data_IF_607991560419
#
_entry.id   IF_607991560419
#
_cell.length_a   1.000
_cell.length_b   1.000
_cell.length_c   1.000
_cell.angle_alpha   90.00
_cell.angle_beta   90.00
_cell.angle_gamma   90.00
#
_symmetry.space_group_name_H-M   'P 1'
#
loop_
_entity.id
_entity.type
_entity.pdbx_description
1 polymer ?
#
# COMPACT_ATOMS: atom_id res chain seq x y z
N UNK A 1 -54.85 -2.68 -62.21
CA UNK A 1 -53.39 -2.68 -61.85
C UNK A 1 -52.66 -1.39 -60.97
N UNK A 2 -53.20 -1.60 -59.44
CA UNK A 2 -52.69 -0.64 -58.35
C UNK A 2 -51.48 -1.15 -57.49
N UNK A 3 -50.41 -0.85 -57.41
CA UNK A 3 -49.84 -0.74 -56.94
C UNK A 3 -49.08 0.15 -55.64
N UNK A 4 -49.78 -0.15 -54.37
CA UNK A 4 -49.74 0.49 -53.47
C UNK A 4 -48.32 0.19 -52.83
N UNK A 5 -47.55 1.33 -52.63
CA UNK A 5 -45.99 1.70 -51.72
C UNK A 5 -46.52 2.24 -49.97
N UNK A 6 -45.98 0.63 -49.71
CA UNK A 6 -45.88 1.19 -48.12
C UNK A 6 -44.12 1.50 -47.96
N UNK A 7 -44.68 3.15 -47.30
CA UNK A 7 -43.14 3.41 -46.67
C UNK A 7 -43.64 3.02 -44.99
N UNK A 8 -42.03 2.52 -44.95
CA UNK A 8 -41.45 2.11 -43.30
C UNK A 8 -41.11 3.19 -42.96
N UNK A 9 -41.33 4.13 -41.65
CA UNK A 9 -40.75 4.98 -41.19
C UNK A 9 -39.84 4.35 -40.18
N UNK A 10 -38.74 4.01 -39.92
CA UNK A 10 -37.79 3.80 -38.98
C UNK A 10 -37.70 5.15 -38.17
N UNK A 11 -38.16 5.09 -36.98
CA UNK A 11 -37.65 6.12 -36.11
C UNK A 11 -36.57 5.73 -35.06
N UNK A 12 -35.78 6.64 -35.33
CA UNK A 12 -34.72 6.81 -34.74
C UNK A 12 -34.72 6.98 -33.03
N UNK A 13 -34.65 6.21 -32.23
CA UNK A 13 -34.93 5.90 -30.39
C UNK A 13 -33.72 6.73 -30.24
N UNK A 14 -32.84 8.24 -30.30
CA UNK A 14 -31.78 8.67 -29.78
C UNK A 14 -31.89 8.45 -27.95
N UNK A 15 -31.54 7.40 -27.54
CA UNK A 15 -30.91 6.87 -26.27
C UNK A 15 -29.92 8.29 -25.91
N UNK A 16 -30.57 9.30 -24.99
CA UNK A 16 -29.46 10.42 -23.86
C UNK A 16 -29.08 9.37 -22.80
N UNK A 17 -27.71 9.02 -22.98
CA UNK A 17 -27.24 8.55 -21.53
C UNK A 17 -26.80 10.10 -20.55
N UNK A 18 -27.76 10.10 -19.70
CA UNK A 18 -27.80 10.80 -18.75
C UNK A 18 -26.23 10.57 -17.65
N UNK A 19 -25.23 11.86 -17.79
CA UNK A 19 -23.95 11.43 -17.28
C UNK A 19 -24.47 12.02 -15.81
N UNK A 20 -24.35 10.95 -14.75
CA UNK A 20 -24.81 11.25 -13.41
C UNK A 20 -23.56 12.07 -13.07
N UNK A 21 -23.97 13.15 -12.28
CA UNK A 21 -23.02 14.33 -11.89
C UNK A 21 -22.69 14.01 -10.65
N UNK A 22 -21.47 13.84 -10.54
CA UNK A 22 -20.56 13.64 -9.77
C UNK A 22 -20.92 14.85 -8.60
N UNK A 23 -20.78 14.47 -7.01
CA UNK A 23 -21.20 15.37 -6.58
C UNK A 23 -20.40 16.55 -6.09
N UNK A 24 -20.56 17.51 -6.18
CA UNK A 24 -20.01 19.00 -6.27
C UNK A 24 -18.71 18.64 -5.29
N UNK A 25 -17.32 18.88 -5.25
CA UNK A 25 -16.41 18.54 -4.26
C UNK A 25 -16.62 19.77 -3.36
N UNK A 26 -16.59 19.27 -1.77
CA UNK A 26 -16.15 20.50 -1.11
C UNK A 26 -14.97 20.59 -0.50
N UNK A 27 -13.75 19.99 -1.13
CA UNK A 27 -12.40 20.52 -0.79
C UNK A 27 -12.38 22.16 -1.42
N UNK A 28 -11.09 22.49 -0.99
CA UNK A 28 -10.93 24.02 -1.59
C UNK A 28 -9.93 23.82 -2.55
N UNK A 29 -9.86 24.45 -3.73
CA UNK A 29 -9.57 24.44 -5.32
C UNK A 29 -8.19 24.13 -5.05
N UNK A 30 -7.23 24.68 -4.06
CA UNK A 30 -5.84 24.25 -4.05
C UNK A 30 -5.34 22.86 -3.84
N UNK A 31 -6.57 22.39 -2.85
CA UNK A 31 -6.34 21.00 -2.65
C UNK A 31 -6.38 20.25 -3.91
N UNK A 32 -7.32 20.20 -4.97
CA UNK A 32 -7.81 19.53 -5.55
C UNK A 32 -6.72 19.88 -7.36
N UNK A 33 -5.95 20.94 -6.79
CA UNK A 33 -4.94 21.14 -7.69
C UNK A 33 -3.56 20.65 -7.45
N UNK A 34 -3.58 20.23 -6.16
CA UNK A 34 -2.57 19.41 -5.43
C UNK A 34 -2.70 17.81 -5.94
N UNK A 35 -3.76 17.39 -5.74
CA UNK A 35 -4.10 15.89 -5.57
C UNK A 35 -4.71 15.64 -6.61
N UNK A 36 -5.69 16.37 -7.29
CA UNK A 36 -5.90 15.58 -8.49
C UNK A 36 -5.69 16.71 -10.22
N UNK A 37 -4.08 17.45 -10.23
CA UNK A 37 -3.98 18.28 -10.93
C UNK A 37 -4.21 17.96 -12.62
N UNK A 38 -4.94 16.64 -12.73
CA UNK A 38 -4.99 16.03 -14.04
C UNK A 38 -6.41 15.60 -14.25
N UNK A 39 -7.30 16.48 -13.08
CA UNK A 39 -8.70 16.06 -13.46
C UNK A 39 -9.03 15.02 -12.54
N UNK A 40 -7.86 14.00 -12.26
CA UNK A 40 -8.15 12.61 -11.86
C UNK A 40 -7.17 12.72 -10.29
N UNK A 41 -7.70 11.96 -9.15
CA UNK A 41 -6.76 11.50 -8.47
C UNK A 41 -6.03 9.80 -8.79
N UNK A 42 -4.57 10.08 -8.91
CA UNK A 42 -3.76 9.07 -9.45
C UNK A 42 -3.28 8.21 -8.08
N UNK A 43 -3.25 7.21 -7.51
CA UNK A 43 -3.48 6.56 -6.24
C UNK A 43 -2.64 5.13 -6.13
N UNK A 44 -1.70 5.27 -5.81
CA UNK A 44 -0.33 4.24 -5.82
C UNK A 44 -0.73 3.24 -5.14
N UNK A 45 -1.49 1.81 -5.51
CA UNK A 45 -1.13 1.21 -4.55
C UNK A 45 -0.37 -0.06 -4.62
N UNK A 46 0.57 -0.56 -3.18
CA UNK A 46 1.34 -1.38 -2.81
C UNK A 46 0.97 -2.77 -2.71
N UNK A 47 0.68 -3.33 -3.85
CA UNK A 47 -0.12 -4.50 -3.72
C UNK A 47 1.19 -5.81 -3.12
N UNK A 48 2.35 -5.54 -2.91
CA UNK A 48 3.17 -6.22 -2.12
C UNK A 48 3.00 -6.25 -0.52
N UNK A 49 2.26 -5.60 0.02
CA UNK A 49 1.67 -5.63 1.57
C UNK A 49 0.39 -5.90 1.96
N UNK A 50 0.19 -7.30 2.15
CA UNK A 50 -1.27 -7.73 2.34
C UNK A 50 -2.00 -7.48 3.31
N UNK A 51 -1.18 -6.80 3.68
CA UNK A 51 -2.34 -6.74 5.80
C UNK A 51 -3.36 -5.31 5.08
N UNK A 52 -2.45 -4.24 3.95
CA UNK A 52 -3.12 -3.24 3.56
C UNK A 52 -3.91 -3.41 2.50
N UNK A 53 -3.84 -4.43 1.29
CA UNK A 53 -4.10 -4.88 0.20
C UNK A 53 -3.93 -5.93 -0.15
N UNK A 54 -5.21 -6.75 -0.53
CA UNK A 54 -5.50 -8.16 -1.40
C UNK A 54 -5.97 -7.74 -2.54
N UNK A 55 -5.37 -8.91 -3.50
CA UNK A 55 -5.79 -9.02 -4.51
C UNK A 55 -6.21 -10.49 -4.88
N UNK A 56 -7.48 -10.53 -5.43
CA UNK A 56 -8.15 -11.63 -6.03
C UNK A 56 -9.00 -11.68 -7.64
N UNK A 57 -9.70 -12.43 -7.73
CA UNK A 57 -9.93 -12.52 -9.50
C UNK A 57 -11.10 -11.43 -9.15
N UNK A 58 -11.83 -10.60 -8.55
CA UNK A 58 -12.29 -9.20 -8.72
C UNK A 58 -11.25 -7.68 -8.50
N UNK A 59 -10.13 -7.72 -8.87
CA UNK A 59 -9.42 -6.89 -8.66
C UNK A 59 -8.60 -6.97 -7.34
N UNK A 60 -8.20 -5.34 -7.03
CA UNK A 60 -7.13 -5.58 -5.58
C UNK A 60 -8.22 -4.80 -4.85
N UNK A 61 -8.07 -4.80 -3.05
CA UNK A 61 -9.37 -4.37 -2.35
C UNK A 61 -8.40 -4.57 -0.96
N UNK A 62 -9.17 -3.66 0.16
CA UNK A 62 -8.33 -3.14 1.59
C UNK A 62 -8.48 -2.06 1.73
N UNK A 63 -7.82 -2.11 2.87
CA UNK A 63 -8.04 -0.23 3.52
C UNK A 63 -7.32 0.71 2.57
N UNK A 64 -6.25 0.06 2.08
CA UNK A 64 -5.04 1.35 1.35
C UNK A 64 -6.54 1.83 0.09
N UNK A 65 -6.77 0.68 -0.60
CA UNK A 65 -7.85 1.12 -1.75
C UNK A 65 -9.35 2.21 -1.39
N UNK A 66 -9.86 1.37 -0.49
CA UNK A 66 -11.08 1.91 0.59
C UNK A 66 -10.66 3.50 0.89
N UNK A 67 -9.63 3.87 1.52
CA UNK A 67 -9.07 5.42 1.81
C UNK A 67 -8.81 5.69 0.59
N UNK A 68 -8.36 5.32 -0.63
CA UNK A 68 -7.94 5.70 -2.12
C UNK A 68 -9.01 6.45 -2.65
N UNK A 69 -10.61 5.66 -2.30
CA UNK A 69 -11.85 5.84 -2.91
C UNK A 69 -12.38 6.79 -2.28
N UNK A 70 -12.30 6.84 -0.51
CA UNK A 70 -13.27 7.68 -0.20
C UNK A 70 -12.21 9.11 -0.19
N UNK A 71 -11.31 9.14 -0.24
CA UNK A 71 -10.72 10.23 -1.04
C UNK A 71 -11.45 11.04 -2.00
N UNK A 72 -11.52 10.02 -2.98
CA UNK A 72 -11.26 10.50 -4.17
C UNK A 72 -13.15 11.19 -4.14
N UNK A 73 -14.10 10.55 -2.89
CA UNK A 73 -15.13 10.63 -3.00
C UNK A 73 -15.39 12.56 -2.20
N UNK A 74 -14.67 12.65 -0.99
CA UNK A 74 -14.25 13.61 -0.69
C UNK A 74 -13.84 14.69 -1.76
N UNK A 75 -13.18 14.42 -2.78
CA UNK A 75 -12.23 15.64 -3.30
C UNK A 75 -13.34 15.79 -4.58
N UNK A 76 -14.38 15.14 -4.75
CA UNK A 76 -15.52 14.80 -5.90
C UNK A 76 -14.68 14.41 -7.05
N UNK A 77 -13.99 13.72 -7.53
CA UNK A 77 -12.69 13.81 -8.58
C UNK A 77 -12.81 12.18 -8.88
N UNK A 78 -12.56 11.65 -10.45
CA UNK A 78 -12.49 10.32 -10.41
C UNK A 78 -11.04 10.25 -9.88
N UNK A 79 -10.82 8.72 -9.63
CA UNK A 79 -9.55 8.12 -9.31
C UNK A 79 -9.63 6.72 -10.07
N UNK A 80 -8.17 6.97 -10.87
CA UNK A 80 -7.31 6.00 -11.44
C UNK A 80 -6.34 5.18 -10.24
N UNK A 81 -6.05 4.37 -10.46
CA UNK A 81 -5.36 2.75 -9.02
C UNK A 81 -4.20 2.53 -10.06
N UNK A 82 -2.96 2.92 -9.85
CA UNK A 82 -1.82 2.67 -10.75
C UNK A 82 -1.50 1.01 -9.41
N UNK A 83 -1.34 0.27 -9.55
CA UNK A 83 -1.02 -1.50 -8.90
C UNK A 83 0.60 -1.76 -8.67
N UNK A 84 1.36 -1.33 -7.66
CA UNK A 84 2.61 -1.57 -8.22
C UNK A 84 3.03 -3.18 -6.70
N UNK A 85 3.77 -3.93 -7.05
CA UNK A 85 4.15 -5.57 -6.52
C UNK A 85 5.32 -4.95 -5.18
N UNK A 86 5.98 -3.98 -5.03
CA UNK A 86 6.87 -3.47 -3.93
C UNK A 86 6.11 -2.28 -3.83
N UNK A 87 6.93 -2.40 -2.02
CA UNK A 87 7.06 -0.83 -2.30
C UNK A 87 8.16 0.08 -2.79
N UNK A 88 8.84 -0.30 -3.09
CA UNK A 88 10.31 0.27 -3.59
C UNK A 88 9.68 0.91 -5.32
N UNK A 89 9.15 0.02 -5.89
CA UNK A 89 8.67 0.52 -6.57
C UNK A 89 7.93 1.84 -7.19
N UNK A 90 7.22 2.24 -5.84
CA UNK A 90 6.08 3.50 -5.77
C UNK A 90 6.89 4.29 -5.15
N UNK A 91 7.89 4.38 -4.34
CA UNK A 91 9.12 5.17 -3.76
C UNK A 91 9.69 5.41 -5.45
N UNK A 92 10.05 4.64 -6.06
CA UNK A 92 10.25 5.27 -7.28
C UNK A 92 10.04 5.84 -8.26
N UNK A 93 8.49 5.98 -8.96
CA UNK A 93 7.80 6.18 -9.42
C UNK A 93 7.29 7.86 -9.29
N UNK A 94 7.24 8.20 -8.06
CA UNK A 94 7.26 9.32 -7.43
C UNK A 94 7.99 10.50 -8.68
N UNK A 95 9.05 10.54 -8.61
CA UNK A 95 10.46 10.82 -10.19
C UNK A 95 9.62 10.97 -11.30
N UNK A 96 8.93 10.35 -11.49
CA UNK A 96 8.26 10.27 -13.01
C UNK A 96 6.68 11.15 -13.10
N UNK A 97 6.22 11.38 -11.71
CA UNK A 97 5.07 12.07 -11.92
C UNK A 97 3.89 10.96 -11.89
N UNK A 98 3.96 9.72 -11.37
CA UNK A 98 3.43 8.44 -11.80
C UNK A 98 1.94 8.93 -11.33
N UNK A 99 2.02 9.14 -10.09
CA UNK A 99 0.84 9.42 -9.02
C UNK A 99 0.79 10.47 -8.41
N UNK A 100 -0.24 10.39 -7.65
CA UNK A 100 -0.67 11.67 -7.15
C UNK A 100 -0.79 11.81 -5.03
N UNK A 101 -1.47 10.57 -4.99
CA UNK A 101 -0.97 9.89 -3.71
C UNK A 101 -0.70 8.74 -3.53
N UNK A 102 0.20 8.40 -2.27
CA UNK A 102 0.67 6.80 -1.90
C UNK A 102 0.31 6.45 -0.49
N UNK A 103 0.13 5.27 -0.48
CA UNK A 103 0.17 4.57 1.05
C UNK A 103 1.59 3.78 0.97
N UNK A 104 2.57 4.17 2.15
CA UNK A 104 3.80 3.49 2.45
C UNK A 104 4.44 4.07 3.92
N UNK A 105 5.31 2.82 4.38
CA UNK A 105 5.58 3.33 5.63
C UNK A 105 6.63 4.33 5.68
N UNK A 106 6.24 5.01 6.84
CA UNK A 106 7.01 6.75 7.01
C UNK A 106 8.50 6.06 7.18
N UNK A 107 9.38 6.57 5.84
CA UNK A 107 10.74 5.94 6.01
C UNK A 107 11.79 7.06 5.88
N UNK A 108 12.91 7.41 6.40
CA UNK A 108 14.03 8.70 6.19
C UNK A 108 14.05 9.11 4.70
N UNK A 109 14.22 7.79 3.82
CA UNK A 109 14.66 8.04 2.55
C UNK A 109 13.29 8.49 1.44
N UNK A 110 12.44 7.78 2.00
CA UNK A 110 10.99 8.44 1.29
C UNK A 110 10.88 10.10 1.71
N UNK A 111 10.59 10.27 2.99
CA UNK A 111 10.69 11.57 3.63
C UNK A 111 11.02 12.66 2.42
N UNK A 112 12.63 12.46 1.89
CA UNK A 112 13.11 13.28 1.65
C UNK A 112 12.76 13.70 -0.23
N UNK A 113 11.42 13.31 -0.77
CA UNK A 113 11.06 12.96 -1.85
C UNK A 113 9.11 13.16 -1.61
N UNK A 114 8.64 12.88 -0.11
CA UNK A 114 7.58 12.57 -0.27
C UNK A 114 6.81 13.67 0.52
N UNK A 115 5.88 13.87 1.02
CA UNK A 115 5.15 14.36 2.23
C UNK A 115 4.61 13.74 2.68
N UNK A 116 4.26 13.06 4.36
CA UNK A 116 3.64 12.17 4.68
C UNK A 116 2.33 12.73 5.90
N UNK A 117 1.47 12.07 6.01
CA UNK A 117 0.36 12.42 7.09
C UNK A 117 1.14 11.26 7.82
N UNK A 118 0.63 11.66 9.56
CA UNK A 118 0.62 10.28 10.40
C UNK A 118 0.15 8.88 10.34
N UNK A 119 0.55 8.04 10.50
CA UNK A 119 0.24 6.97 10.17
C UNK A 119 -1.27 6.36 10.47
N UNK A 120 -2.10 6.14 9.61
CA UNK A 120 -2.85 5.21 9.52
C UNK A 120 -3.05 3.71 10.89
N UNK A 121 -2.17 2.93 10.06
CA UNK A 121 -2.02 1.43 10.68
C UNK A 121 -0.64 1.23 10.69
N UNK A 122 -0.11 0.06 12.16
CA UNK A 122 0.84 -0.09 12.37
C UNK A 122 0.88 -1.30 12.54
N UNK A 123 1.77 -1.58 11.87
CA UNK A 123 2.71 -3.52 11.39
C UNK A 123 3.53 -3.50 11.49
N UNK A 124 4.43 -5.46 12.20
CA UNK A 124 5.69 -5.17 12.55
C UNK A 124 6.47 -6.16 11.34
N UNK A 125 7.83 -5.15 11.65
CA UNK A 125 8.84 -6.13 10.44
C UNK A 125 9.66 -7.09 11.80
N UNK A 126 9.51 -8.58 11.35
CA UNK A 126 10.25 -9.91 11.69
C UNK A 126 11.04 -10.49 10.49
N UNK A 127 11.37 -11.44 11.17
CA UNK A 127 12.32 -12.58 11.27
C UNK A 127 11.47 -13.77 11.09
N UNK A 128 11.55 -14.91 9.64
CA UNK A 128 11.41 -15.81 9.53
C UNK A 128 12.81 -16.52 9.40
N UNK A 129 13.15 -17.59 10.08
CA UNK A 129 14.38 -18.67 9.44
C UNK A 129 13.86 -20.05 9.80
N UNK A 130 14.99 -21.25 9.24
CA UNK A 130 14.57 -22.73 9.67
C UNK A 130 13.89 -22.87 10.96
N UNK A 131 12.77 -24.06 10.83
CA UNK A 131 12.64 -24.09 12.03
C UNK A 131 13.65 -24.76 13.34
N UNK A 132 14.15 -25.50 12.34
CA UNK A 132 15.77 -25.91 13.30
C UNK A 132 17.30 -24.88 13.78
N UNK A 133 16.84 -23.56 12.97
CA UNK A 133 17.72 -22.49 13.19
C UNK A 133 18.90 -22.43 14.44
N UNK A 134 19.37 -22.30 14.67
CA UNK A 134 20.12 -21.55 15.80
C UNK A 134 19.86 -20.24 16.00
N UNK A 135 19.28 -19.25 15.22
CA UNK A 135 19.29 -18.04 15.32
C UNK A 135 17.60 -17.95 16.19
N UNK A 136 17.36 -17.38 17.81
CA UNK A 136 16.54 -17.65 18.66
C UNK A 136 15.75 -15.95 18.76
N UNK A 137 16.30 -15.08 18.67
CA UNK A 137 16.16 -13.88 18.91
C UNK A 137 16.39 -12.86 17.76
N UNK A 138 15.82 -11.84 17.70
CA UNK A 138 16.64 -10.69 16.46
C UNK A 138 17.73 -10.16 17.32
N UNK A 139 18.35 -10.29 18.03
CA UNK A 139 20.10 -9.87 18.34
C UNK A 139 20.33 -11.25 17.54
N UNK A 140 20.72 -12.38 17.54
CA UNK A 140 20.71 -13.20 17.13
C UNK A 140 21.71 -13.20 15.68
N UNK A 141 20.70 -12.04 14.89
CA UNK A 141 20.54 -12.23 13.02
C UNK A 141 21.73 -10.98 12.76
N UNK A 142 21.84 -10.42 13.57
CA UNK A 142 23.50 -9.21 13.53
C UNK A 142 24.33 -9.60 13.22
N UNK A 143 24.44 -10.99 12.58
CA UNK A 143 26.34 -11.31 12.78
C UNK A 143 26.70 -11.48 12.03
N UNK A 144 27.87 -11.93 11.65
CA UNK A 144 29.04 -11.81 10.37
C UNK A 144 28.71 -13.55 9.81
N UNK A 145 28.51 -13.75 8.51
CA UNK A 145 28.12 -14.46 8.03
C UNK A 145 26.59 -14.69 7.45
N UNK A 146 26.08 -14.33 8.46
CA UNK A 146 24.59 -13.94 7.96
C UNK A 146 24.03 -13.19 7.19
N UNK A 147 23.10 -13.82 6.27
CA UNK A 147 22.70 -14.04 5.29
C UNK A 147 20.59 -13.30 5.09
N UNK A 148 20.04 -12.50 5.15
CA UNK A 148 18.77 -12.12 5.18
C UNK A 148 18.39 -11.62 3.92
N UNK A 149 17.17 -12.40 3.05
CA UNK A 149 16.52 -11.99 2.38
C UNK A 149 15.79 -11.28 2.62
N UNK A 150 15.13 -10.13 1.61
CA UNK A 150 14.71 -8.71 1.47
C UNK A 150 14.04 -8.36 0.47
N UNK A 151 12.68 -7.58 0.55
CA UNK A 151 12.30 -6.87 -0.88
C UNK A 151 12.64 -5.67 -0.55
N UNK A 152 13.90 -5.61 -2.11
CA UNK A 152 14.28 -4.13 -2.41
C UNK A 152 13.39 -3.03 -1.66
N UNK A 153 13.88 -2.00 -1.06
CA UNK A 153 13.15 -0.87 -1.39
C UNK A 153 12.23 -0.67 -0.36
N UNK A 154 11.73 -2.02 0.31
CA UNK A 154 10.40 -2.05 1.49
C UNK A 154 10.95 -1.49 3.07
N UNK A 155 10.07 -1.64 3.79
CA UNK A 155 10.33 -0.29 5.00
C UNK A 155 11.34 -1.13 5.98
N UNK A 156 11.28 -2.61 5.75
CA UNK A 156 12.19 -3.49 6.43
C UNK A 156 13.48 -3.51 5.77
N UNK A 157 13.93 -3.37 4.18
CA UNK A 157 14.81 -3.41 4.02
C UNK A 157 15.76 -1.99 4.13
N UNK A 158 15.17 -0.95 4.29
CA UNK A 158 15.11 0.55 4.52
C UNK A 158 15.68 0.83 5.58
N UNK A 159 15.02 -0.34 6.68
CA UNK A 159 15.27 -0.03 8.41
C UNK A 159 16.61 -0.91 8.57
N UNK A 160 16.59 -2.32 8.09
CA UNK A 160 17.87 -2.76 8.12
C UNK A 160 19.67 -2.55 7.45
N UNK A 161 19.18 -1.76 6.41
CA UNK A 161 20.57 -1.28 5.81
C UNK A 161 21.00 -0.53 6.71
N UNK A 162 19.96 0.52 7.63
CA UNK A 162 20.77 2.00 8.73
C UNK A 162 21.01 0.85 9.77
N UNK A 163 20.48 -0.01 10.30
CA UNK A 163 20.51 -0.35 11.81
C UNK A 163 21.73 -1.74 11.55
N UNK A 164 21.74 -2.47 10.28
CA UNK A 164 22.91 -4.19 10.85
C UNK A 164 23.86 -3.33 10.66
N UNK A 165 25.33 -4.01 11.56
CA UNK A 165 26.48 -3.49 11.75
C UNK A 165 27.36 -4.72 10.84
N UNK A 166 26.32 -6.16 10.70
CA UNK A 166 27.24 -7.62 10.79
C UNK A 166 26.61 -8.25 9.83
N UNK A 167 25.20 -8.26 9.23
CA UNK A 167 24.70 -9.13 8.81
C UNK A 167 24.35 -8.66 7.52
N UNK A 168 24.42 -9.65 6.06
CA UNK A 168 24.41 -9.16 4.48
C UNK A 168 22.75 -9.02 4.31
N UNK A 169 22.47 -8.28 3.75
CA UNK A 169 21.20 -8.18 2.58
C UNK A 169 21.19 -8.63 1.63
N UNK A 170 20.49 -9.81 1.15
CA UNK A 170 20.46 -10.35 -0.22
C UNK A 170 18.95 -9.88 -0.26
N UNK A 171 18.68 -8.49 -1.63
CA UNK A 171 17.64 -7.94 -2.09
C UNK A 171 17.04 -8.66 -3.16
N UNK A 172 15.55 -8.86 -3.02
CA UNK A 172 14.76 -9.70 -4.18
C UNK A 172 13.73 -8.34 -4.38
N UNK A 173 13.01 -8.19 -5.90
CA UNK A 173 12.41 -7.60 -6.06
C UNK A 173 11.28 -7.57 -5.97
N UNK A 174 10.76 -8.47 -5.19
CA UNK A 174 9.13 -8.19 -4.38
C UNK A 174 9.06 -9.01 -3.21
N UNK A 175 8.26 -8.69 -1.90
CA UNK A 175 8.18 -9.62 -1.15
C UNK A 175 8.19 -11.44 -1.26
N UNK A 176 7.14 -11.45 -2.33
CA UNK A 176 7.10 -13.15 -2.61
C UNK A 176 8.55 -13.74 -3.19
N UNK A 177 9.23 -12.62 -4.07
CA UNK A 177 10.42 -13.46 -4.41
C UNK A 177 11.26 -13.59 -3.61
N UNK A 178 11.12 -12.36 -2.35
CA UNK A 178 12.00 -12.48 -1.07
C UNK A 178 12.64 -13.94 -0.30
N UNK A 179 11.00 -14.48 -0.05
CA UNK A 179 10.44 -15.87 0.36
C UNK A 179 11.15 -16.92 -0.46
N UNK A 180 10.63 -16.74 -1.61
CA UNK A 180 11.37 -18.20 -2.55
C UNK A 180 12.68 -18.07 -2.57
N UNK A 181 13.30 -16.71 -2.97
CA UNK A 181 15.00 -16.59 -2.84
C UNK A 181 15.28 -17.25 -1.56
N UNK A 182 14.80 -16.63 0.06
CA UNK A 182 15.45 -17.41 1.13
C UNK A 182 15.46 -18.99 1.08
N UNK A 183 14.19 -19.65 0.48
CA UNK A 183 14.43 -20.99 0.12
C UNK A 183 15.51 -21.50 -0.41
N UNK A 184 15.12 -20.58 -1.90
CA UNK A 184 16.21 -21.40 -2.89
C UNK A 184 17.87 -21.02 -2.91
N UNK A 185 17.86 -20.07 -2.05
CA UNK A 185 19.69 -19.50 -1.98
C UNK A 185 19.79 -20.00 -0.57
N UNK A 186 19.18 -20.90 0.31
CA UNK A 186 19.41 -21.02 1.93
C UNK A 186 19.77 -19.83 2.30
N UNK A 187 19.47 -19.11 2.61
CA UNK A 187 19.85 -18.35 3.32
C UNK A 187 19.32 -18.07 4.42
N UNK A 188 19.63 -17.66 5.90
CA UNK A 188 20.01 -17.88 6.90
C UNK A 188 19.03 -16.90 7.72
N UNK A 189 18.33 -16.06 6.94
CA UNK A 189 16.86 -15.49 7.60
C UNK A 189 16.04 -14.45 6.51
N UNK A 190 14.20 -14.89 6.66
CA UNK A 190 14.20 -13.63 5.37
C UNK A 190 13.26 -12.87 6.54
N UNK A 191 13.56 -11.54 6.22
CA UNK A 191 12.76 -10.58 6.73
C UNK A 191 11.51 -10.27 6.10
N UNK A 192 10.57 -9.39 7.03
CA UNK A 192 9.09 -9.15 6.23
C UNK A 192 8.24 -8.96 7.14
N UNK A 193 7.00 -8.43 6.58
CA UNK A 193 5.63 -8.31 7.66
C UNK A 193 5.17 -9.35 8.49
N UNK A 194 5.31 -8.78 9.55
CA UNK A 194 4.35 -10.19 10.26
C UNK A 194 3.34 -11.29 9.40
N UNK A 195 2.56 -10.59 9.16
CA UNK A 195 1.46 -11.50 8.78
C UNK A 195 1.94 -12.40 7.50
N UNK A 196 2.27 -11.39 6.80
CA UNK A 196 3.36 -12.12 5.44
C UNK A 196 4.19 -13.56 5.68
N UNK A 197 4.94 -12.92 6.68
CA UNK A 197 5.59 -14.51 7.19
C UNK A 197 4.82 -15.84 7.88
N UNK A 198 4.06 -14.86 8.58
CA UNK A 198 3.02 -16.20 9.53
C UNK A 198 2.11 -17.00 8.20
N UNK A 199 1.87 -15.79 7.07
CA UNK A 199 1.03 -16.39 6.14
C UNK A 199 2.06 -17.83 5.49
N UNK A 200 2.84 -17.55 5.20
CA UNK A 200 4.15 -18.04 4.43
C UNK A 200 4.40 -19.36 5.59
N UNK A 201 4.81 -19.38 6.50
CA UNK A 201 4.96 -20.40 7.29
C UNK A 201 4.12 -21.32 7.49
N UNK A 202 2.66 -20.43 7.81
CA UNK A 202 1.68 -21.87 7.69
C UNK A 202 1.91 -23.13 6.39
N UNK A 203 2.62 -22.78 5.67
CA UNK A 203 2.44 -23.84 4.52
C UNK A 203 3.87 -24.93 4.36
N UNK A 204 4.65 -24.14 5.58
CA UNK A 204 6.11 -24.57 5.35
C UNK A 204 6.47 -25.13 6.67
N UNK A 205 6.10 -25.99 7.48
CA UNK A 205 5.95 -26.39 8.83
C UNK A 205 8.29 -26.77 9.01
N UNK A 206 8.87 -26.32 7.94
CA UNK A 206 10.09 -26.10 8.27
C UNK A 206 10.62 -24.79 8.30
N UNK A 207 9.41 -24.00 8.63
CA UNK A 207 9.89 -22.61 8.68
C UNK A 207 9.83 -21.75 10.00
N UNK A 208 9.98 -20.99 11.02
CA UNK A 208 8.92 -20.64 11.68
C UNK A 208 9.80 -18.73 12.10
N UNK A 209 8.78 -17.97 12.55
CA UNK A 209 8.61 -16.96 12.75
C UNK A 209 9.04 -17.06 13.71
N UNK A 210 9.71 -15.55 14.06
CA UNK A 210 10.56 -14.78 15.45
C UNK A 210 9.26 -14.40 16.15
N UNK A 211 9.23 -14.81 17.85
CA UNK A 211 8.24 -13.73 17.96
C UNK A 211 7.67 -12.57 18.39
N UNK A 212 9.50 -11.74 18.67
CA UNK A 212 9.92 -10.54 18.39
C UNK A 212 9.38 -9.67 17.51
N UNK A 213 9.83 -8.62 17.23
CA UNK A 213 9.85 -7.51 15.82
C UNK A 213 10.97 -6.60 15.90
N UNK A 214 11.57 -6.59 15.12
CA UNK A 214 12.64 -5.58 14.74
C UNK A 214 12.52 -3.94 14.59
N UNK A 215 11.21 -4.31 14.27
CA UNK A 215 10.70 -2.51 13.56
C UNK A 215 9.30 -2.86 13.66
N UNK A 216 8.26 -1.49 14.09
CA UNK A 216 7.46 -1.00 14.11
C UNK A 216 7.18 -0.32 12.86
N UNK A 217 6.54 -0.97 12.10
CA UNK A 217 6.21 0.19 10.23
C UNK A 217 4.96 0.89 10.45
N UNK A 218 5.16 1.94 10.47
CA UNK A 218 4.37 2.92 10.39
C UNK A 218 3.95 3.54 9.32
N UNK A 219 2.37 2.32 9.09
CA UNK A 219 1.90 3.26 7.44
C UNK A 219 1.08 4.36 6.88
N UNK A 220 1.51 5.22 6.46
CA UNK A 220 0.84 6.48 6.08
C UNK A 220 0.43 6.87 4.67
N UNK A 221 -0.28 7.88 4.32
CA UNK A 221 -0.31 8.69 3.50
C UNK A 221 0.05 9.50 2.66
N UNK A 222 0.90 9.32 1.86
CA UNK A 222 1.81 10.40 1.31
C UNK A 222 1.28 10.98 -0.46
N UNK A 223 1.93 12.59 -0.27
CA UNK A 223 1.63 12.93 -1.73
C UNK A 223 3.30 13.62 -1.72
N UNK A 224 3.82 13.92 -3.11
CA UNK A 224 4.91 14.56 -3.63
C UNK A 224 5.23 15.47 -2.91
N UNK A 225 6.21 15.86 -2.50
CA UNK A 225 7.00 17.08 -1.53
C UNK A 225 6.07 18.34 -2.86
N UNK A 226 5.64 19.18 -2.00
CA UNK A 226 5.65 20.67 -2.77
C UNK A 226 4.46 20.95 -3.09
N UNK A 227 3.27 19.87 -2.91
CA UNK A 227 2.05 19.83 -2.50
C UNK A 227 1.22 20.14 -0.95
N UNK A 228 1.82 20.96 -0.12
CA UNK A 228 1.13 21.60 1.01
C UNK A 228 -0.11 21.44 1.09
N UNK A 229 -0.80 22.11 0.43
CA UNK A 229 -2.58 22.38 0.79
C UNK A 229 -3.21 21.00 0.65
N UNK A 230 -2.95 19.90 -0.50
CA UNK A 230 -2.73 18.52 -0.41
C UNK A 230 -2.45 18.01 0.67
N UNK A 231 -1.58 17.94 1.54
CA UNK A 231 -1.06 17.21 1.98
C UNK A 231 -1.34 17.87 4.01
N UNK A 232 -1.65 19.08 3.87
CA UNK A 232 -2.74 19.02 4.94
C UNK A 232 -4.29 18.65 4.71
N UNK A 233 -4.62 18.68 3.72
CA UNK A 233 -5.54 18.16 3.79
C UNK A 233 -5.76 16.47 3.81
N UNK A 234 -4.69 16.03 3.50
CA UNK A 234 -4.52 14.02 3.62
C UNK A 234 -4.26 14.12 5.30
N UNK A 235 -3.62 14.81 5.88
CA UNK A 235 -3.59 15.14 7.34
C UNK A 235 -4.72 14.61 8.17
N UNK A 236 -5.57 15.68 8.05
CA UNK A 236 -7.17 16.09 8.80
C UNK A 236 -7.53 14.42 7.74
N UNK A 237 -7.60 14.29 6.85
CA UNK A 237 -8.72 13.24 6.11
C UNK A 237 -7.87 11.64 7.05
N UNK A 238 -6.69 11.79 7.43
CA UNK A 238 -6.15 10.81 7.61
C UNK A 238 -7.29 10.47 9.33
N UNK A 239 -6.82 11.55 9.82
CA UNK A 239 -7.65 11.54 11.46
C UNK A 239 -8.78 11.26 11.29
N UNK A 240 -9.56 11.79 10.69
CA UNK A 240 -11.27 11.68 10.39
C UNK A 240 -11.23 10.35 9.90
N UNK A 241 -10.65 9.59 9.13
CA UNK A 241 -10.72 8.06 9.04
C UNK A 241 -10.71 6.78 10.33
N UNK A 242 -9.41 7.43 10.78
CA UNK A 242 -9.20 6.74 11.98
C UNK A 242 -10.32 6.80 12.92
N UNK A 243 -11.02 8.24 13.28
CA UNK A 243 -11.76 8.48 14.19
C UNK A 243 -12.92 8.48 14.07
N UNK A 244 -13.39 8.29 12.98
CA UNK A 244 -15.10 7.78 12.29
C UNK A 244 -14.94 6.36 12.41
N UNK A 245 -14.02 5.05 13.02
CA UNK A 245 -13.80 3.54 12.74
C UNK A 245 -14.19 3.51 11.04
N UNK A 246 -13.67 4.19 10.38
CA UNK A 246 -13.65 4.16 8.69
C UNK A 246 -12.38 2.88 8.38
N UNK A 247 -11.00 3.09 9.18
CA UNK A 247 -10.31 1.82 8.95
C UNK A 247 -10.59 1.10 9.70
N UNK A 248 -10.85 1.22 10.59
CA UNK A 248 -11.02 -0.12 11.53
C UNK A 248 -12.01 -1.33 10.52
N UNK A 249 -13.08 -0.42 10.28
CA UNK A 249 -14.07 -1.16 9.52
C UNK A 249 -13.39 -2.03 8.44
N UNK A 250 -12.60 -1.24 7.60
CA UNK A 250 -11.77 -1.89 6.61
C UNK A 250 -10.74 -2.60 6.62
N UNK A 251 -9.94 -2.75 7.36
CA UNK A 251 -9.27 -3.56 8.49
C UNK A 251 -10.21 -4.97 8.37
N UNK A 252 -11.17 -4.92 9.03
CA UNK A 252 -11.85 -5.93 9.30
C UNK A 252 -12.92 -6.61 7.94
N UNK A 253 -12.98 -6.16 7.17
CA UNK A 253 -13.63 -6.39 5.95
C UNK A 253 -13.03 -7.00 5.22
N UNK A 254 -11.77 -6.76 5.42
CA UNK A 254 -10.37 -7.31 4.49
C UNK A 254 -9.64 -8.46 5.52
N UNK A 255 -10.04 -8.98 6.57
CA UNK A 255 -9.71 -10.18 7.33
C UNK A 255 -8.48 -9.89 7.97
N UNK A 256 -7.98 -8.43 8.22
CA UNK A 256 -7.09 -7.63 8.88
C UNK A 256 -7.11 -7.25 10.51
N UNK A 257 -8.74 -7.31 10.82
CA UNK A 257 -8.80 -7.34 12.24
C UNK A 257 -7.84 -7.01 13.23
N UNK A 258 -6.58 -7.79 13.37
CA UNK A 258 -5.41 -7.98 14.16
C UNK A 258 -4.14 -6.73 13.67
N UNK A 259 -4.50 -6.02 12.54
CA UNK A 259 -3.70 -5.07 12.55
C UNK A 259 -3.89 -4.05 13.75
N UNK A 260 -2.56 -3.15 14.14
CA UNK A 260 -3.05 -2.03 14.97
C UNK A 260 -3.38 -0.72 14.19
N UNK A 261 -4.34 0.08 14.97
CA UNK A 261 -4.90 1.34 14.38
C UNK A 261 -4.01 2.17 14.99
N UNK A 262 -2.93 2.90 13.82
CA UNK A 262 -2.38 4.16 14.78
C UNK A 262 -3.21 4.88 15.86
N UNK A 263 -2.76 5.56 17.00
CA UNK A 263 -3.01 6.37 17.71
C UNK A 263 -3.15 7.76 17.07
N UNK A 264 -4.05 8.55 17.34
CA UNK A 264 -4.92 9.95 16.98
C UNK A 264 -3.13 10.66 17.08
N UNK A 265 -3.02 11.43 16.25
CA UNK A 265 -1.46 12.67 16.45
C UNK A 265 -1.65 13.39 17.28
N UNK A 266 -0.91 13.81 18.29
CA UNK A 266 -1.64 14.99 19.26
C UNK A 266 -1.09 16.69 18.69
#
# INVERSE_FOLDING_TARGET
MYKTFAAVMISTLMATIAAAAQPASTAPPEVIKDLAPTGTLRAAINAGNVVLVQKDASGVHGVTVDLANELARHLGTPIALTVYDAAGKVTEAVKNGEWDIAFLAIEPVRAAVIGFTAPYVIIEGTYMVAADSPLKTIADVDRDGIRIAVAKGSAYDLYLTRTLQHAALVRYPSPPLGFEGFVADKLDAAAGVRQFLNAFAKTRPDMRVMPEHFQEIREAMGTPLGRDAGLQYLKTFVEEMKASGFVAKSLQRAGQADAVIAPAEK
#
